data_IF_773591187964
#
_entry.id   IF_773591187964
#
_cell.length_a   1.000
_cell.length_b   1.000
_cell.length_c   1.000
_cell.angle_alpha   90.00
_cell.angle_beta   90.00
_cell.angle_gamma   90.00
#
_symmetry.space_group_name_H-M   'P 1'
#
loop_
_entity.id
_entity.type
_entity.pdbx_description
1 polymer ?
#
# COMPACT_ATOMS: atom_id res chain seq x y z
N UNK A 1 14.12 -36.40 30.10
CA UNK A 1 14.17 -36.25 28.55
C UNK A 1 13.25 -37.24 28.06
N UNK A 2 11.68 -36.75 27.95
CA UNK A 2 10.71 -38.23 27.76
C UNK A 2 9.55 -36.86 26.90
N UNK A 3 9.38 -35.77 27.30
CA UNK A 3 7.91 -34.71 26.91
C UNK A 3 8.42 -34.19 25.28
N UNK A 4 9.08 -34.14 25.21
CA UNK A 4 9.60 -33.19 23.59
C UNK A 4 9.15 -34.13 22.16
N UNK A 5 9.00 -35.22 22.51
CA UNK A 5 8.50 -36.18 21.28
C UNK A 5 7.12 -36.02 20.97
N UNK A 6 6.37 -36.05 22.35
CA UNK A 6 5.19 -36.39 21.90
C UNK A 6 4.44 -35.25 21.36
N UNK A 7 4.65 -33.92 21.47
CA UNK A 7 4.36 -32.54 21.03
C UNK A 7 4.31 -32.82 19.78
N UNK A 8 6.20 -32.89 19.15
CA UNK A 8 6.25 -32.86 17.67
C UNK A 8 5.45 -33.94 17.07
N UNK A 9 4.94 -34.97 17.22
CA UNK A 9 4.38 -35.85 16.69
C UNK A 9 2.92 -35.48 16.36
N UNK A 10 2.41 -34.96 17.32
CA UNK A 10 0.86 -33.94 17.32
C UNK A 10 0.86 -32.68 16.46
N UNK A 11 2.10 -32.00 15.62
CA UNK A 11 2.48 -31.21 14.53
C UNK A 11 2.73 -31.73 13.47
N UNK A 12 3.22 -32.98 13.18
CA UNK A 12 4.03 -33.78 12.62
C UNK A 12 2.31 -34.44 11.96
N UNK A 13 1.70 -35.53 13.00
CA UNK A 13 0.53 -35.91 12.56
C UNK A 13 -0.92 -35.41 11.43
N UNK A 14 -0.50 -33.32 11.70
CA UNK A 14 -0.57 -33.01 10.92
C UNK A 14 -0.45 -32.26 9.62
N UNK A 15 0.53 -33.81 9.16
CA UNK A 15 1.07 -33.62 7.23
C UNK A 15 -0.16 -33.43 6.55
N UNK A 16 -1.42 -33.68 6.89
CA UNK A 16 -2.62 -33.50 6.15
C UNK A 16 -2.70 -31.95 5.81
N UNK A 17 -2.77 -31.23 7.41
CA UNK A 17 -2.78 -29.54 7.12
C UNK A 17 -2.05 -28.47 6.27
N UNK A 18 -0.69 -29.97 5.82
CA UNK A 18 0.20 -28.70 4.84
C UNK A 18 -0.05 -29.32 3.45
N UNK A 19 -0.55 -30.50 3.17
CA UNK A 19 -0.82 -30.88 1.92
C UNK A 19 -1.61 -30.65 1.16
N UNK A 20 -2.52 -29.58 1.70
CA UNK A 20 -3.38 -28.44 1.04
C UNK A 20 -3.07 -27.06 0.95
N UNK A 21 -2.34 -26.48 2.08
CA UNK A 21 -1.86 -25.61 2.36
C UNK A 21 -0.47 -24.96 1.15
N UNK A 22 -0.99 -23.59 0.99
CA UNK A 22 -0.24 -22.53 -0.11
C UNK A 22 1.25 -22.73 0.77
N UNK A 23 1.31 -22.48 1.75
CA UNK A 23 2.56 -22.46 2.91
C UNK A 23 2.74 -23.26 3.34
N UNK A 24 4.40 -23.98 3.08
CA UNK A 24 5.14 -25.13 3.67
C UNK A 24 6.49 -24.98 4.12
N UNK A 25 6.89 -25.22 5.52
CA UNK A 25 7.66 -25.51 5.91
C UNK A 25 8.69 -25.75 5.37
N UNK A 26 9.83 -25.53 5.08
CA UNK A 26 11.18 -26.68 4.44
C UNK A 26 11.63 -27.01 5.32
N UNK A 27 12.40 -28.50 5.02
CA UNK A 27 12.80 -29.54 6.13
C UNK A 27 13.81 -28.97 6.74
N UNK A 28 14.01 -29.20 8.07
CA UNK A 28 14.27 -28.81 9.51
C UNK A 28 14.45 -27.39 9.49
N UNK A 29 12.92 -26.59 9.04
CA UNK A 29 12.63 -25.87 9.62
C UNK A 29 12.59 -25.12 11.50
N UNK A 30 12.97 -24.64 11.79
CA UNK A 30 12.55 -24.32 13.70
C UNK A 30 11.75 -24.31 13.62
N UNK A 31 11.24 -24.61 14.62
CA UNK A 31 9.64 -24.27 15.92
C UNK A 31 10.28 -22.72 17.08
N UNK A 32 9.69 -22.20 16.50
CA UNK A 32 9.92 -20.84 17.64
C UNK A 32 8.44 -20.99 18.93
N UNK A 33 9.11 -20.87 19.98
CA UNK A 33 8.13 -20.35 21.08
C UNK A 33 7.43 -19.34 21.14
N UNK A 34 6.72 -18.56 21.34
CA UNK A 34 6.12 -17.15 21.54
C UNK A 34 5.86 -17.54 23.00
N UNK A 35 5.94 -15.61 23.41
CA UNK A 35 5.86 -15.46 24.87
C UNK A 35 4.44 -15.85 25.39
N UNK A 36 2.69 -16.19 24.38
CA UNK A 36 1.84 -16.42 24.77
C UNK A 36 2.14 -18.38 24.49
N UNK A 37 2.93 -18.84 24.90
CA UNK A 37 3.14 -20.60 24.09
C UNK A 37 2.96 -21.08 23.60
N UNK A 38 2.39 -20.02 21.99
CA UNK A 38 2.45 -20.89 21.25
C UNK A 38 3.57 -21.21 20.33
N UNK A 39 3.47 -22.49 19.07
CA UNK A 39 4.59 -22.83 18.52
C UNK A 39 4.24 -22.50 17.52
N UNK A 40 5.38 -21.67 16.37
CA UNK A 40 5.26 -21.09 15.22
C UNK A 40 6.38 -21.39 14.35
N UNK A 41 6.66 -21.73 13.21
CA UNK A 41 7.47 -21.50 12.17
C UNK A 41 7.73 -20.21 11.10
N UNK A 42 9.01 -19.84 11.60
CA UNK A 42 8.89 -18.56 11.43
C UNK A 42 8.79 -18.13 9.51
N UNK A 43 7.86 -17.24 9.14
CA UNK A 43 7.87 -16.92 7.82
C UNK A 43 8.76 -17.24 6.77
N UNK A 44 10.31 -16.52 7.10
CA UNK A 44 11.11 -16.81 6.40
C UNK A 44 12.18 -18.58 6.25
N UNK A 45 11.08 -19.45 6.92
CA UNK A 45 11.39 -21.02 6.25
C UNK A 45 9.84 -21.30 6.20
N UNK A 46 9.28 -20.66 5.28
CA UNK A 46 8.27 -21.32 4.54
C UNK A 46 8.31 -20.59 3.04
N UNK A 47 8.04 -21.88 2.18
CA UNK A 47 7.90 -21.95 0.88
C UNK A 47 6.42 -22.12 0.28
N UNK A 48 6.35 -21.19 -0.83
CA UNK A 48 5.32 -20.84 -1.02
C UNK A 48 4.57 -21.13 -2.46
N UNK A 49 3.28 -21.46 -2.61
CA UNK A 49 2.95 -21.73 -3.87
C UNK A 49 1.27 -21.15 -3.86
N UNK A 50 0.94 -19.69 -4.57
CA UNK A 50 -0.08 -19.29 -4.60
C UNK A 50 -0.65 -19.83 -6.09
N UNK A 51 -1.81 -19.93 -5.69
CA UNK A 51 -2.72 -20.43 -7.12
C UNK A 51 -3.88 -19.32 -6.85
N UNK A 52 -4.73 -19.21 -8.26
CA UNK A 52 -5.93 -18.74 -7.82
C UNK A 52 -7.13 -18.44 -6.34
N UNK A 53 -7.25 -19.98 -6.15
CA UNK A 53 -7.65 -20.33 -5.30
C UNK A 53 -7.28 -19.86 -3.48
N UNK A 54 -5.85 -20.18 -3.77
CA UNK A 54 -5.61 -19.53 -2.27
C UNK A 54 -5.91 -17.88 -2.33
N UNK A 55 -5.41 -17.72 -3.32
CA UNK A 55 -5.47 -16.03 -3.67
C UNK A 55 -6.55 -15.38 -2.79
N UNK A 56 -7.59 -15.66 -3.56
CA UNK A 56 -8.81 -15.79 -2.91
C UNK A 56 -9.38 -15.99 -1.33
N UNK A 57 -9.18 -17.63 -0.77
CA UNK A 57 -8.91 -17.47 -0.28
C UNK A 57 -8.12 -16.33 1.24
N UNK A 58 -7.22 -15.95 0.88
CA UNK A 58 -6.49 -15.18 1.96
C UNK A 58 -7.02 -13.73 1.59
N UNK A 59 -7.30 -13.23 0.59
CA UNK A 59 -8.68 -12.03 0.09
C UNK A 59 -9.71 -12.05 0.76
N UNK A 60 -10.26 -13.22 1.23
CA UNK A 60 -11.63 -13.26 1.83
C UNK A 60 -11.60 -13.13 3.24
N UNK A 61 -10.04 -13.45 4.20
CA UNK A 61 -9.98 -12.98 5.49
C UNK A 61 -9.31 -11.69 5.43
N UNK A 62 -9.81 -11.07 4.76
CA UNK A 62 -9.26 -9.41 4.45
C UNK A 62 -10.72 -8.79 4.37
N UNK A 63 -11.36 -7.65 5.73
CA UNK A 63 -12.08 -6.93 6.04
C UNK A 63 -11.55 -5.58 5.51
N UNK A 64 -12.70 -5.16 4.46
CA UNK A 64 -12.52 -3.53 4.48
C UNK A 64 -13.89 -3.23 4.09
N UNK A 65 -13.75 -1.57 3.65
CA UNK A 65 -15.26 -0.91 3.07
C UNK A 65 -15.91 -1.35 1.85
N UNK A 66 -17.07 -1.88 2.19
CA UNK A 66 -17.75 -2.24 1.17
C UNK A 66 -18.10 -2.14 -0.11
N UNK A 67 -17.58 -0.51 -0.34
CA UNK A 67 -17.11 0.38 -1.60
C UNK A 67 -16.14 0.05 -2.56
N UNK A 68 -14.95 -0.39 -1.77
CA UNK A 68 -13.90 -0.87 -2.01
C UNK A 68 -13.49 -2.93 -2.12
N UNK A 69 -13.49 -3.20 -3.02
CA UNK A 69 -12.99 -4.79 -2.79
C UNK A 69 -12.17 -4.83 -3.82
N UNK A 70 -11.11 -5.75 -2.85
CA UNK A 70 -9.86 -6.58 -3.98
C UNK A 70 -10.70 -7.30 -4.36
N UNK A 71 -9.90 -7.95 -5.61
CA UNK A 71 -10.25 -8.99 -6.16
C UNK A 71 -8.80 -10.03 -6.81
N UNK A 72 -9.31 -11.17 -6.67
CA UNK A 72 -7.81 -12.17 -7.31
C UNK A 72 -8.78 -12.11 -8.65
N UNK A 73 -7.85 -12.20 -9.91
CA UNK A 73 -7.87 -12.93 -11.26
C UNK A 73 -6.84 -13.47 -11.35
N UNK A 74 -7.11 -13.77 -13.10
CA UNK A 74 -5.72 -14.40 -13.54
C UNK A 74 -5.92 -14.11 -14.93
N UNK A 75 -4.89 -14.07 -16.02
CA UNK A 75 -5.02 -13.78 -17.25
C UNK A 75 -3.46 -14.56 -17.70
N UNK A 76 -3.97 -15.78 -18.56
CA UNK A 76 -2.92 -16.61 -18.87
C UNK A 76 -2.58 -17.07 -17.35
N UNK A 77 -1.35 -17.71 -17.02
CA UNK A 77 -0.62 -17.76 -15.98
C UNK A 77 -0.47 -17.09 -14.99
N UNK A 78 -0.64 -15.54 -15.30
CA UNK A 78 -0.35 -14.66 -14.04
C UNK A 78 -1.70 -14.17 -13.45
N UNK A 79 -1.76 -14.53 -12.11
CA UNK A 79 -2.41 -14.06 -10.68
C UNK A 79 -2.36 -12.86 -10.60
N UNK A 80 -3.45 -11.66 -10.75
CA UNK A 80 -3.12 -10.46 -10.19
C UNK A 80 -4.12 -10.28 -9.19
N UNK A 81 -3.84 -8.86 -8.15
CA UNK A 81 -5.13 -8.65 -7.79
C UNK A 81 -5.75 -7.30 -8.52
N UNK A 82 -6.86 -6.77 -7.89
CA UNK A 82 -7.06 -5.65 -8.84
C UNK A 82 -8.37 -5.32 -7.75
N UNK A 83 -8.57 -3.53 -7.43
CA UNK A 83 -9.50 -3.24 -6.92
C UNK A 83 -10.64 -2.79 -7.92
N UNK A 84 -11.84 -3.27 -7.25
CA UNK A 84 -13.24 -3.00 -7.76
C UNK A 84 -13.65 -1.94 -7.07
N UNK A 85 -13.97 -1.05 -7.21
CA UNK A 85 -14.80 0.68 -6.67
C UNK A 85 -15.86 0.52 -7.34
N UNK A 86 -17.14 0.76 -6.53
CA UNK A 86 -18.40 1.52 -6.63
C UNK A 86 -18.29 2.89 -6.05
N UNK A 87 -18.33 3.50 -6.94
CA UNK A 87 -18.41 5.00 -7.01
C UNK A 87 -19.60 5.42 -8.00
N UNK A 88 -19.83 6.71 -7.40
CA UNK A 88 -21.47 7.85 -8.05
C UNK A 88 -20.91 7.62 -9.21
N UNK A 89 -21.88 7.72 -10.16
CA UNK A 89 -21.28 8.55 -11.64
C UNK A 89 -21.42 9.96 -11.36
N UNK A 90 -20.17 10.54 -10.93
CA UNK A 90 -19.63 11.79 -11.25
C UNK A 90 -20.22 12.79 -12.54
N UNK A 91 -20.79 12.09 -13.64
CA UNK A 91 -21.27 12.47 -15.14
C UNK A 91 -22.95 12.87 -15.18
N UNK A 92 -23.20 12.12 -14.20
CA UNK A 92 -24.78 12.53 -14.31
C UNK A 92 -25.55 13.49 -13.30
N UNK A 93 -24.89 14.80 -13.58
CA UNK A 93 -25.99 15.87 -12.86
C UNK A 93 -27.08 16.02 -13.15
N UNK A 94 -28.02 15.26 -12.08
CA UNK A 94 -29.56 15.21 -12.27
C UNK A 94 -30.36 15.02 -13.30
N UNK A 95 -30.90 13.88 -13.54
CA UNK A 95 -32.19 13.14 -13.89
C UNK A 95 -33.03 12.01 -13.17
N UNK A 96 -33.82 13.15 -12.19
CA UNK A 96 -34.56 12.38 -11.09
C UNK A 96 -34.23 12.38 -9.55
N UNK A 97 -34.87 13.36 -9.05
CA UNK A 97 -34.18 13.70 -7.43
C UNK A 97 -34.44 12.21 -6.52
N UNK A 98 -34.94 11.14 -7.42
CA UNK A 98 -35.58 9.71 -6.47
C UNK A 98 -34.73 8.89 -6.92
N UNK A 99 -34.03 8.61 -7.80
CA UNK A 99 -33.64 7.29 -8.24
C UNK A 99 -31.86 7.66 -7.47
N UNK A 100 -31.92 6.41 -6.65
CA UNK A 100 -30.18 6.73 -5.88
C UNK A 100 -29.35 6.66 -7.02
N UNK A 101 -28.25 8.09 -7.01
CA UNK A 101 -27.26 8.39 -7.73
C UNK A 101 -26.53 6.75 -8.16
N UNK A 102 -26.94 6.42 -9.47
CA UNK A 102 -26.41 5.33 -10.28
C UNK A 102 -25.00 5.10 -10.29
N UNK A 103 -24.61 4.06 -9.50
CA UNK A 103 -23.48 3.50 -9.13
C UNK A 103 -22.31 2.96 -10.18
N UNK A 104 -21.35 3.62 -11.06
CA UNK A 104 -20.58 3.03 -11.53
C UNK A 104 -19.55 2.09 -11.24
N UNK A 105 -19.17 0.50 -11.39
CA UNK A 105 -18.09 -0.20 -11.48
C UNK A 105 -17.21 0.02 -11.83
N UNK A 106 -15.67 0.15 -11.16
CA UNK A 106 -14.39 0.91 -11.98
C UNK A 106 -13.62 -0.39 -11.60
N UNK A 107 -12.58 -0.33 -11.94
CA UNK A 107 -11.64 -1.21 -11.83
C UNK A 107 -10.41 -0.70 -12.22
N UNK A 108 -9.60 -0.31 -10.86
CA UNK A 108 -8.00 0.24 -10.57
C UNK A 108 -7.06 -0.56 -11.58
N UNK A 109 -6.05 -0.63 -11.23
CA UNK A 109 -4.47 -1.08 -11.58
C UNK A 109 -4.41 -2.54 -11.25
N UNK A 110 -3.85 -3.44 -12.12
CA UNK A 110 -3.48 -4.59 -11.86
C UNK A 110 -2.02 -5.16 -11.43
N UNK A 111 -1.82 -5.92 -10.07
CA UNK A 111 -1.13 -5.99 -9.51
C UNK A 111 -0.57 -7.27 -9.04
N UNK A 112 0.63 -8.20 -9.86
CA UNK A 112 0.95 -9.08 -10.22
C UNK A 112 1.15 -10.02 -9.01
N UNK A 113 0.77 -11.05 -8.91
CA UNK A 113 0.66 -11.93 -7.27
C UNK A 113 1.99 -13.10 -8.06
N UNK A 114 3.24 -12.93 -7.48
CA UNK A 114 4.02 -14.32 -7.66
C UNK A 114 3.49 -15.33 -7.11
N UNK A 115 3.90 -16.18 -8.04
CA UNK A 115 3.44 -17.97 -7.17
C UNK A 115 4.13 -18.33 -5.24
N UNK A 116 5.31 -17.61 -5.72
CA UNK A 116 6.27 -17.61 -4.14
C UNK A 116 6.10 -16.93 -2.73
N UNK A 117 5.24 -15.91 -3.90
CA UNK A 117 4.89 -14.75 -3.26
C UNK A 117 4.35 -14.83 -1.93
N UNK A 118 5.42 -14.35 -0.33
CA UNK A 118 4.66 -14.95 1.09
C UNK A 118 3.26 -14.48 1.29
N UNK A 119 2.33 -14.92 2.22
CA UNK A 119 0.81 -14.52 2.76
C UNK A 119 1.18 -13.05 2.72
N UNK A 120 2.15 -12.56 3.90
CA UNK A 120 2.17 -11.73 4.54
C UNK A 120 2.49 -10.25 3.18
N UNK A 121 2.94 -10.75 2.54
CA UNK A 121 3.32 -9.72 1.22
C UNK A 121 2.01 -9.43 0.34
N UNK A 122 1.33 -10.49 0.20
CA UNK A 122 0.01 -10.77 -0.65
C UNK A 122 -0.66 -10.11 0.46
N UNK A 123 -1.04 -10.08 1.80
CA UNK A 123 -2.24 -8.77 2.60
C UNK A 123 -1.03 -7.47 2.29
N UNK A 124 0.11 -7.42 2.50
CA UNK A 124 0.46 -5.81 2.28
C UNK A 124 0.32 -5.16 0.83
N UNK A 125 -0.09 -6.25 -0.36
CA UNK A 125 -0.22 -5.95 -1.11
C UNK A 125 -1.40 -5.21 -1.86
N UNK A 126 -2.34 -6.28 -1.41
CA UNK A 126 -3.80 -6.20 -1.38
C UNK A 126 -3.73 -4.24 -0.26
N UNK A 127 -3.40 -4.31 1.00
CA UNK A 127 -3.40 -3.06 1.42
C UNK A 127 -2.97 -1.68 0.89
N UNK A 128 -2.24 -2.16 -0.19
CA UNK A 128 -1.21 -0.76 -0.88
C UNK A 128 -2.54 -0.39 -1.63
N UNK A 129 -2.84 -1.47 -2.60
CA UNK A 129 -3.67 -1.33 -3.91
C UNK A 129 -4.74 -1.01 -3.35
N UNK A 130 -5.73 -0.81 -2.05
CA UNK A 130 -6.37 -0.03 -1.54
C UNK A 130 -5.86 1.18 -0.82
N UNK A 131 -5.34 1.71 -0.17
CA UNK A 131 -4.32 3.10 -0.40
C UNK A 131 -4.24 3.90 -2.00
N UNK A 132 -3.76 3.07 -3.24
CA UNK A 132 -3.59 3.79 -4.25
C UNK A 132 -5.18 4.09 -4.83
N UNK A 133 -6.01 3.02 -4.73
CA UNK A 133 -6.93 3.13 -5.21
C UNK A 133 -7.85 4.56 -4.61
N UNK A 134 -7.78 3.97 -3.61
CA UNK A 134 -8.45 5.38 -2.83
C UNK A 134 -7.78 6.74 -2.86
N UNK A 135 -6.09 6.95 -2.74
CA UNK A 135 -5.58 8.42 -3.51
C UNK A 135 -6.07 8.79 -4.78
N UNK A 136 -6.35 8.07 -5.75
CA UNK A 136 -6.60 8.37 -7.16
C UNK A 136 -8.38 8.67 -6.95
N UNK A 137 -8.89 8.31 -6.04
CA UNK A 137 -10.81 8.60 -5.82
C UNK A 137 -10.06 10.26 -5.06
N UNK A 138 -8.94 10.32 -3.56
CA UNK A 138 -9.19 11.77 -3.61
C UNK A 138 -8.39 12.99 -4.06
N UNK A 139 -7.68 12.32 -5.50
CA UNK A 139 -7.54 13.39 -6.31
C UNK A 139 -8.31 13.64 -7.24
N UNK A 140 -9.34 12.95 -7.82
CA UNK A 140 -10.40 13.02 -8.39
C UNK A 140 -11.54 14.59 -8.10
N UNK A 141 -11.64 13.74 -6.22
CA UNK A 141 -12.58 14.67 -5.62
C UNK A 141 -11.70 16.12 -5.43
N UNK A 142 -10.33 16.67 -5.68
CA UNK A 142 -9.50 17.91 -5.58
C UNK A 142 -10.25 18.50 -6.30
N UNK A 143 -10.80 19.62 -6.93
CA UNK A 143 -10.99 20.62 -7.75
C UNK A 143 -11.11 22.01 -7.30
N UNK A 144 -10.48 22.61 -8.68
CA UNK A 144 -9.87 23.84 -8.43
C UNK A 144 -10.69 25.10 -9.19
N UNK A 145 -11.35 26.15 -8.83
CA UNK A 145 -12.31 26.52 -9.81
C UNK A 145 -11.27 28.09 -10.67
N UNK A 146 -11.07 28.11 -11.67
CA UNK A 146 -10.08 29.20 -12.55
C UNK A 146 -11.08 29.39 -13.65
N UNK A 147 -11.00 30.81 -13.66
CA UNK A 147 -11.29 31.39 -15.09
C UNK A 147 -12.65 31.15 -15.37
N UNK A 148 -14.00 31.08 -14.58
CA UNK A 148 -14.96 30.40 -14.36
C UNK A 148 -15.53 28.90 -14.89
N UNK A 149 -14.47 27.83 -14.61
CA UNK A 149 -14.11 26.68 -15.17
C UNK A 149 -13.70 25.98 -14.05
N UNK A 150 -13.97 24.64 -13.87
CA UNK A 150 -13.40 23.64 -12.59
C UNK A 150 -12.75 22.60 -13.30
N UNK A 151 -11.45 22.11 -12.86
CA UNK A 151 -10.58 21.39 -13.00
C UNK A 151 -10.15 20.61 -11.56
N UNK A 152 -9.73 19.51 -11.59
CA UNK A 152 -9.14 18.50 -11.19
C UNK A 152 -7.53 18.85 -11.00
N UNK A 153 -6.98 19.36 -10.95
CA UNK A 153 -5.70 19.76 -11.20
C UNK A 153 -4.45 18.63 -10.83
N UNK A 154 -4.93 17.89 -9.42
CA UNK A 154 -3.84 16.81 -9.01
C UNK A 154 -4.17 15.26 -9.41
N UNK A 155 -5.29 14.92 -10.31
CA UNK A 155 -5.87 14.26 -10.92
C UNK A 155 -4.39 12.95 -11.72
N UNK A 156 -5.15 11.88 -11.91
CA UNK A 156 -3.76 10.91 -12.24
C UNK A 156 -4.21 10.71 -13.80
N UNK A 157 -4.74 11.77 -14.34
CA UNK A 157 -5.48 11.32 -16.00
C UNK A 157 -4.75 13.05 -16.62
N UNK A 158 -4.00 13.05 -16.30
CA UNK A 158 -2.67 14.26 -16.96
C UNK A 158 -2.68 13.76 -18.03
N UNK A 159 -2.01 14.29 -19.16
CA UNK A 159 -1.17 14.28 -20.29
C UNK A 159 0.37 14.48 -20.18
N UNK A 160 0.84 13.96 -19.46
CA UNK A 160 2.48 13.97 -18.28
C UNK A 160 3.07 13.92 -19.68
N UNK A 161 3.42 13.63 -21.23
CA UNK A 161 3.98 13.52 -21.96
C UNK A 161 3.97 15.54 -22.85
N UNK A 162 2.40 15.93 -22.42
CA UNK A 162 2.27 17.16 -23.00
C UNK A 162 2.96 17.95 -21.67
N UNK A 163 2.70 17.66 -20.76
CA UNK A 163 3.30 18.79 -20.16
C UNK A 163 5.12 18.63 -19.98
N UNK A 164 5.68 17.34 -20.06
CA UNK A 164 6.96 17.55 -20.23
C UNK A 164 7.85 17.90 -21.13
N UNK A 165 6.68 18.24 -22.67
CA UNK A 165 7.40 18.54 -23.56
C UNK A 165 6.88 19.98 -23.78
N UNK A 166 6.25 20.93 -22.76
CA UNK A 166 5.94 21.96 -22.63
C UNK A 166 6.00 22.62 -21.14
N UNK A 167 7.57 22.65 -20.37
CA UNK A 167 6.88 22.51 -19.02
C UNK A 167 7.09 24.18 -18.22
N UNK A 168 7.32 25.01 -19.16
CA UNK A 168 6.96 26.18 -19.51
C UNK A 168 5.34 26.62 -19.05
N UNK A 169 4.66 26.06 -19.58
CA UNK A 169 3.36 26.07 -19.53
C UNK A 169 2.75 25.72 -18.20
N UNK A 170 3.63 25.52 -17.26
CA UNK A 170 3.06 24.56 -15.77
C UNK A 170 4.07 24.96 -14.77
N UNK A 171 5.28 25.45 -14.77
CA UNK A 171 6.76 26.06 -14.38
C UNK A 171 5.83 27.65 -14.26
N UNK A 172 5.46 27.83 -12.62
CA UNK A 172 4.60 29.08 -12.34
C UNK A 172 5.92 30.08 -12.78
N UNK A 173 5.35 31.36 -13.27
CA UNK A 173 5.78 32.63 -13.32
C UNK A 173 5.32 33.55 -12.34
N UNK A 174 5.83 33.77 -11.47
CA UNK A 174 5.67 35.02 -10.25
C UNK A 174 4.52 35.91 -9.80
N UNK A 175 3.15 35.17 -11.15
CA UNK A 175 1.99 36.25 -10.09
C UNK A 175 1.59 35.12 -8.91
N UNK A 176 1.53 35.89 -7.67
CA UNK A 176 1.33 34.98 -6.03
C UNK A 176 -0.01 35.33 -6.18
N UNK A 177 -1.29 34.47 -6.17
CA UNK A 177 -2.29 35.05 -5.81
C UNK A 177 -2.30 34.37 -4.34
N UNK A 178 -2.80 35.56 -3.67
CA UNK A 178 -3.07 35.28 -1.37
C UNK A 178 -3.97 34.29 -1.56
N UNK A 179 -3.25 33.41 -0.38
CA UNK A 179 -4.13 32.11 0.01
C UNK A 179 -5.79 32.43 0.22
N UNK A 180 -5.82 33.74 1.17
CA UNK A 180 -7.63 34.40 1.08
C UNK A 180 -8.42 33.30 -0.29
N UNK A 181 -7.54 34.11 -1.41
CA UNK A 181 -8.55 34.07 -2.94
C UNK A 181 -8.27 32.32 -3.52
N UNK A 182 -7.32 31.74 -3.01
CA UNK A 182 -7.08 30.40 -3.32
C UNK A 182 -8.19 29.74 -2.60
N UNK A 183 -8.41 29.46 -1.40
CA UNK A 183 -9.45 28.61 -0.76
C UNK A 183 -10.69 28.97 -1.04
N UNK A 184 -11.23 29.92 -1.45
CA UNK A 184 -12.44 30.49 -2.15
C UNK A 184 -12.70 30.14 -3.45
N UNK A 185 -11.31 29.38 -4.18
CA UNK A 185 -11.37 28.40 -5.39
C UNK A 185 -11.26 27.11 -5.49
N UNK A 186 -11.23 26.31 -4.03
CA UNK A 186 -10.89 25.22 -3.84
C UNK A 186 -12.04 24.55 -3.10
N UNK A 187 -12.77 23.30 -3.99
CA UNK A 187 -13.41 22.21 -3.61
C UNK A 187 -13.21 21.08 -3.34
N UNK A 188 -14.00 20.73 -2.87
CA UNK A 188 -13.51 19.13 -2.32
C UNK A 188 -14.45 18.25 -1.68
N UNK A 189 -14.70 17.18 -2.76
CA UNK A 189 -15.93 16.54 -2.45
C UNK A 189 -16.98 16.74 -2.45
N UNK A 190 -17.73 17.97 -3.74
CA UNK A 190 -18.57 18.89 -3.82
C UNK A 190 -18.73 19.79 -2.61
N UNK A 191 -18.07 20.27 -1.58
CA UNK A 191 -18.01 21.09 -0.33
C UNK A 191 -16.98 21.82 -0.38
N UNK A 192 -17.45 23.51 -0.27
CA UNK A 192 -16.23 24.34 -0.15
C UNK A 192 -15.26 23.60 1.23
N UNK A 193 -14.10 24.69 1.24
CA UNK A 193 -13.06 24.78 2.32
C UNK A 193 -13.23 25.52 2.97
N UNK A 194 -12.89 25.39 4.87
CA UNK A 194 -12.63 27.09 5.33
C UNK A 194 -11.45 26.98 5.97
N UNK A 195 -10.50 27.70 6.01
CA UNK A 195 -9.31 27.90 7.05
C UNK A 195 -9.54 28.48 7.79
N UNK A 196 -9.27 27.66 8.83
CA UNK A 196 -9.52 28.16 10.61
C UNK A 196 -8.14 28.50 10.89
N UNK A 197 -6.81 28.51 10.57
CA UNK A 197 -5.53 28.91 11.37
C UNK A 197 -4.55 28.46 10.26
N UNK A 198 -3.81 29.75 10.26
CA UNK A 198 -2.83 30.00 9.74
C UNK A 198 -1.41 30.65 10.58
N UNK A 199 -0.46 29.67 11.00
CA UNK A 199 0.84 29.87 11.88
C UNK A 199 2.27 29.93 10.95
N UNK A 200 3.41 30.49 11.19
CA UNK A 200 4.39 30.58 11.31
C UNK A 200 5.17 29.68 12.32
N UNK A 201 5.79 28.65 11.80
CA UNK A 201 6.21 28.26 12.85
C UNK A 201 8.25 28.55 12.78
N UNK A 202 8.51 28.55 11.54
CA UNK A 202 9.96 29.37 11.05
C UNK A 202 9.61 29.93 9.63
N UNK A 203 10.68 30.52 9.14
CA UNK A 203 10.75 31.19 8.06
C UNK A 203 10.45 30.08 7.27
N UNK A 204 10.37 28.86 7.01
CA UNK A 204 10.75 27.75 5.97
C UNK A 204 9.74 26.82 6.96
N UNK A 205 8.60 27.13 7.49
CA UNK A 205 7.42 26.16 8.01
C UNK A 205 6.22 26.90 7.98
N UNK A 206 5.47 26.42 7.70
CA UNK A 206 3.76 27.18 7.99
C UNK A 206 3.00 26.19 8.35
N UNK A 207 2.23 26.71 9.49
CA UNK A 207 1.20 25.50 9.60
C UNK A 207 -0.61 25.65 9.43
N UNK A 208 -1.05 24.90 8.57
CA UNK A 208 -1.98 25.06 8.26
C UNK A 208 -3.32 24.31 8.63
N UNK A 209 -4.75 25.28 9.05
CA UNK A 209 -5.46 24.40 9.79
C UNK A 209 -6.78 24.06 9.22
N UNK A 210 -7.75 23.81 8.45
CA UNK A 210 -8.40 23.61 7.05
C UNK A 210 -9.56 22.75 7.58
N UNK A 211 -10.62 23.43 7.87
CA UNK A 211 -11.83 22.70 7.88
C UNK A 211 -12.86 22.03 6.89
N UNK A 212 -13.02 20.98 6.34
CA UNK A 212 -13.39 20.35 4.96
C UNK A 212 -15.49 20.89 5.50
N UNK A 213 -16.05 21.28 4.83
CA UNK A 213 -17.78 21.58 4.50
C UNK A 213 -18.57 20.27 4.49
N UNK A 214 -17.61 18.93 4.46
CA UNK A 214 -18.92 18.44 3.87
C UNK A 214 -19.30 17.33 4.81
N UNK A 215 -20.86 16.96 4.90
CA UNK A 215 -21.25 16.46 6.02
C UNK A 215 -21.92 15.33 5.89
N UNK A 216 -21.80 14.89 4.16
CA UNK A 216 -21.94 12.99 3.72
C UNK A 216 -21.16 13.31 2.38
N UNK A 217 -19.75 12.98 2.26
CA UNK A 217 -18.91 12.97 1.78
C UNK A 217 -19.42 11.46 0.79
N UNK A 218 -18.63 10.88 -0.23
CA UNK A 218 -18.15 10.09 -0.89
C UNK A 218 -17.34 9.36 0.05
N UNK A 219 -16.11 9.55 0.80
CA UNK A 219 -15.43 9.37 1.17
C UNK A 219 -15.85 9.72 2.92
N UNK A 220 -16.76 8.91 3.51
CA UNK A 220 -16.77 9.30 4.89
C UNK A 220 -15.77 10.23 6.01
N UNK A 221 -14.34 9.38 5.64
CA UNK A 221 -13.50 9.93 6.88
C UNK A 221 -13.23 11.52 6.65
N UNK A 222 -13.43 12.16 5.34
CA UNK A 222 -13.78 13.57 5.29
C UNK A 222 -14.65 14.47 5.85
N UNK A 223 -15.84 13.87 6.11
CA UNK A 223 -17.35 14.32 6.71
C UNK A 223 -16.79 15.39 7.65
N UNK A 224 -16.89 16.44 7.68
CA UNK A 224 -16.41 17.34 8.61
C UNK A 224 -15.23 17.53 9.34
N UNK A 225 -13.92 17.13 8.80
CA UNK A 225 -12.83 16.87 9.12
C UNK A 225 -12.14 18.36 9.16
N UNK A 226 -11.00 18.15 10.27
CA UNK A 226 -10.12 19.00 10.57
C UNK A 226 -8.93 18.68 10.00
N UNK A 227 -8.84 19.33 9.23
CA UNK A 227 -6.74 19.01 8.62
C UNK A 227 -5.98 20.09 9.14
N UNK A 228 -4.60 19.74 9.59
CA UNK A 228 -3.59 20.54 9.94
C UNK A 228 -2.34 19.58 9.25
N UNK A 229 -2.05 20.80 8.24
CA UNK A 229 -0.82 20.16 7.60
C UNK A 229 0.50 21.33 7.59
N UNK A 230 2.12 20.92 7.27
CA UNK A 230 3.03 21.82 7.33
C UNK A 230 3.24 22.50 5.63
N UNK A 231 3.55 23.21 5.53
CA UNK A 231 4.18 23.87 4.27
C UNK A 231 6.13 24.45 4.40
N UNK A 232 6.31 24.42 2.67
CA UNK A 232 7.94 24.88 2.79
C UNK A 232 7.75 26.75 3.10
N UNK A 233 6.60 27.29 3.00
CA UNK A 233 6.40 28.42 2.88
C UNK A 233 5.13 28.96 2.72
N UNK A 234 4.68 30.44 2.85
CA UNK A 234 3.44 30.38 2.35
C UNK A 234 2.85 31.06 1.10
N UNK A 235 3.06 30.55 0.01
CA UNK A 235 2.61 30.45 -1.34
C UNK A 235 1.04 29.49 -1.37
N UNK A 236 0.33 29.88 -2.26
CA UNK A 236 -0.70 29.47 -2.73
C UNK A 236 -0.33 27.80 -3.08
N UNK A 237 0.54 27.77 -3.82
CA UNK A 237 1.14 27.24 -4.22
C UNK A 237 1.65 25.90 -3.29
N UNK A 238 2.39 25.87 -2.64
CA UNK A 238 3.01 25.52 -1.21
C UNK A 238 1.44 25.03 -0.59
N UNK A 239 0.73 25.87 0.18
CA UNK A 239 -0.78 25.79 0.29
C UNK A 239 -1.34 24.28 -0.37
N UNK A 240 -1.39 24.43 -1.79
CA UNK A 240 -2.78 23.72 -2.30
C UNK A 240 -1.52 22.40 -2.57
N UNK A 241 -0.50 21.94 -2.37
CA UNK A 241 0.48 20.70 -2.56
C UNK A 241 0.00 20.01 -0.98
N UNK A 242 0.18 20.89 0.14
CA UNK A 242 0.52 20.64 1.53
C UNK A 242 -1.19 20.15 1.67
N UNK A 243 -1.93 20.39 1.60
CA UNK A 243 -3.52 20.03 1.35
C UNK A 243 -3.65 18.75 0.77
N UNK A 244 -3.34 18.66 -0.15
CA UNK A 244 -4.16 17.60 -1.17
C UNK A 244 -2.83 16.37 -0.46
N UNK A 245 -1.58 16.21 -0.18
CA UNK A 245 -1.03 15.59 0.76
C UNK A 245 -1.69 15.59 2.28
N UNK A 246 -1.92 16.30 2.78
CA UNK A 246 -3.18 15.97 4.27
C UNK A 246 -4.10 14.96 3.41
N UNK A 247 -4.84 15.29 2.69
CA UNK A 247 -5.96 14.72 2.11
C UNK A 247 -5.75 13.03 1.93
N UNK A 248 -4.83 12.91 1.48
CA UNK A 248 -3.59 11.76 1.12
C UNK A 248 -4.08 10.74 1.89
N UNK A 249 -3.21 11.53 3.31
CA UNK A 249 -2.55 10.99 4.37
C UNK A 249 -3.72 10.46 4.76
N UNK A 250 -4.83 11.32 5.21
CA UNK A 250 -6.09 11.39 5.69
C UNK A 250 -6.69 10.14 5.24
N UNK A 251 -6.74 9.58 4.17
CA UNK A 251 -7.58 8.75 3.63
C UNK A 251 -6.41 7.21 3.56
N UNK A 252 -5.14 7.60 3.85
CA UNK A 252 -4.04 6.78 4.17
C UNK A 252 -4.51 6.11 5.55
N UNK A 253 -4.77 7.12 6.20
CA UNK A 253 -4.79 6.49 8.03
C UNK A 253 -6.28 5.86 7.92
N UNK A 254 -7.19 6.41 7.61
CA UNK A 254 -8.09 5.84 7.11
C UNK A 254 -8.00 4.11 6.56
N UNK A 255 -7.86 3.78 5.68
CA UNK A 255 -7.26 2.94 5.10
C UNK A 255 -6.15 1.93 6.49
N UNK A 256 -5.37 2.47 7.08
CA UNK A 256 -4.65 1.73 8.25
C UNK A 256 -5.72 1.08 9.17
N UNK A 257 -6.67 2.29 9.46
CA UNK A 257 -7.64 1.98 11.05
C UNK A 257 -8.75 0.76 10.74
N UNK A 258 -8.96 0.80 9.26
CA UNK A 258 -10.12 0.09 8.71
C UNK A 258 -9.82 -1.60 7.99
N UNK A 259 -8.13 -1.74 7.28
CA UNK A 259 -8.66 -2.48 6.88
C UNK A 259 -7.97 -3.91 7.75
N UNK A 260 -8.42 -5.27 7.77
CA UNK A 260 -8.32 -5.90 8.43
C UNK A 260 -7.96 -7.43 7.94
N UNK A 261 -7.01 -8.32 8.45
CA UNK A 261 -7.11 -9.63 7.73
C UNK A 261 -7.18 -10.42 9.39
N UNK A 262 -8.30 -11.08 9.04
CA UNK A 262 -8.48 -12.30 10.68
C UNK A 262 -9.18 -11.43 11.71
N UNK A 263 -9.38 -10.26 11.46
CA UNK A 263 -10.20 -9.60 12.32
C UNK A 263 -9.03 -8.37 13.29
N UNK A 264 -7.71 -9.02 12.50
CA UNK A 264 -6.41 -7.88 13.21
C UNK A 264 -6.00 -6.72 12.06
N UNK A 265 -6.07 -5.41 12.60
CA UNK A 265 -5.70 -4.20 12.28
C UNK A 265 -4.30 -4.37 12.47
N UNK A 266 -3.27 -5.28 11.36
CA UNK A 266 -2.22 -5.00 11.66
C UNK A 266 -1.18 -3.35 11.27
N UNK A 267 -2.02 -2.18 10.64
CA UNK A 267 -1.51 -0.71 9.84
C UNK A 267 -2.17 -0.08 10.99
N UNK A 268 -2.75 -0.31 11.66
CA UNK A 268 -3.42 0.79 12.92
C UNK A 268 -2.15 1.21 13.86
N UNK A 269 -2.68 2.77 13.98
CA UNK A 269 -1.93 3.37 15.49
C UNK A 269 -1.67 2.70 16.28
N UNK A 270 -3.10 1.57 16.70
CA UNK A 270 -3.26 1.47 18.20
C UNK A 270 -2.03 0.11 18.35
N UNK A 271 -1.63 -0.59 17.14
CA UNK A 271 -0.35 -1.40 17.39
C UNK A 271 0.57 -1.36 17.94
N UNK A 272 0.63 -1.54 19.22
CA UNK A 272 2.06 -1.15 19.79
C UNK A 272 3.25 -1.67 19.28
N UNK A 273 4.22 -0.54 18.36
CA UNK A 273 5.36 -0.43 17.73
C UNK A 273 6.33 -1.70 18.33
N UNK A 274 6.74 -1.13 19.76
CA UNK A 274 7.64 -2.28 20.37
C UNK A 274 7.32 -3.29 20.62
N UNK A 275 5.99 -3.73 20.88
CA UNK A 275 5.57 -5.21 20.82
C UNK A 275 5.90 -6.24 19.48
N UNK A 276 5.90 -5.42 18.26
CA UNK A 276 5.74 -5.67 16.99
C UNK A 276 7.55 -6.48 17.30
N UNK A 277 7.98 -5.25 17.66
CA UNK A 277 9.60 -5.40 17.62
C UNK A 277 10.12 -6.53 18.13
N UNK A 278 9.43 -6.63 19.68
CA UNK A 278 9.70 -7.99 20.51
C UNK A 278 9.08 -9.41 19.85
N UNK A 279 8.05 -9.49 18.97
CA UNK A 279 7.52 -10.66 18.16
C UNK A 279 8.93 -10.59 17.27
N UNK A 280 9.51 -9.62 16.42
CA UNK A 280 10.65 -9.99 15.14
C UNK A 280 11.74 -9.74 15.83
N UNK A 281 12.00 -9.54 16.57
CA UNK A 281 13.40 -10.47 17.27
C UNK A 281 13.41 -11.90 18.36
N UNK A 282 12.05 -11.96 18.13
CA UNK A 282 11.78 -13.72 19.18
C UNK A 282 11.71 -14.42 17.83
N UNK A 283 11.30 -14.11 16.45
CA UNK A 283 11.37 -14.93 15.38
C UNK A 283 12.27 -14.98 14.37
N UNK A 284 13.39 -14.11 14.83
CA UNK A 284 14.50 -13.91 13.96
C UNK A 284 15.94 -14.38 14.55
N UNK A 285 15.96 -14.00 16.03
CA UNK A 285 17.50 -14.42 17.17
C UNK A 285 17.76 -15.43 16.82
N UNK A 286 19.18 -15.51 16.25
CA UNK A 286 19.97 -16.94 15.80
C UNK A 286 19.72 -17.74 17.18
N UNK A 287 19.62 -17.03 17.73
CA UNK A 287 19.39 -18.18 19.44
C UNK A 287 18.06 -19.06 19.61
N UNK A 288 17.45 -18.67 18.85
CA UNK A 288 15.70 -19.01 18.54
C UNK A 288 15.83 -19.94 17.30
N UNK A 289 16.11 -19.13 16.12
CA UNK A 289 16.48 -19.96 14.00
C UNK A 289 17.42 -20.85 14.49
N UNK A 290 17.92 -20.84 15.46
CA UNK A 290 19.28 -21.99 15.06
C UNK A 290 19.53 -22.87 14.10
N UNK A 291 19.91 -23.01 12.96
CA UNK A 291 19.36 -24.12 12.15
C UNK A 291 21.00 -24.92 12.16
N UNK A 292 20.83 -26.52 12.25
CA UNK A 292 21.78 -27.80 11.66
C UNK A 292 22.29 -27.41 10.51
N UNK A 293 23.24 -28.03 9.80
CA UNK A 293 23.98 -27.84 8.73
C UNK A 293 23.03 -28.46 7.46
N UNK A 294 21.77 -29.19 7.54
CA UNK A 294 20.89 -29.62 6.39
C UNK A 294 20.14 -28.26 6.52
N UNK A 295 19.45 -28.06 7.57
CA UNK A 295 18.74 -26.73 7.78
C UNK A 295 19.14 -25.36 6.97
N UNK A 296 20.46 -25.25 7.36
CA UNK A 296 21.02 -23.95 6.77
C UNK A 296 21.05 -24.21 4.94
N UNK A 297 21.04 -25.40 4.40
CA UNK A 297 21.44 -25.57 3.04
C UNK A 297 20.11 -25.71 2.42
N UNK A 298 18.72 -25.96 3.41
CA UNK A 298 17.41 -25.71 2.67
C UNK A 298 17.27 -24.27 2.64
N UNK A 299 17.55 -23.51 3.81
CA UNK A 299 17.32 -22.26 3.75
C UNK A 299 18.25 -21.16 2.54
N UNK A 300 19.85 -21.75 2.34
CA UNK A 300 19.85 -20.82 1.38
C UNK A 300 19.55 -21.27 -0.01
N UNK A 301 18.97 -22.48 -0.40
CA UNK A 301 18.15 -23.04 -1.57
C UNK A 301 16.56 -22.86 -1.47
N UNK A 302 16.46 -21.96 -0.65
CA UNK A 302 15.01 -21.34 -0.67
C UNK A 302 15.00 -19.96 -0.97
N UNK A 303 15.89 -19.43 -0.49
CA UNK A 303 16.42 -18.33 -0.70
C UNK A 303 17.29 -17.93 -2.22
N UNK A 304 17.77 -18.37 -2.43
CA UNK A 304 17.98 -18.39 -3.95
C UNK A 304 16.99 -18.86 -4.84
N UNK A 305 16.46 -19.98 -4.77
CA UNK A 305 15.40 -20.00 -6.05
C UNK A 305 14.18 -19.17 -5.81
N UNK A 306 14.24 -18.60 -4.85
CA UNK A 306 12.73 -16.75 -4.87
C UNK A 306 13.52 -15.30 -5.25
N UNK A 307 15.22 -15.48 -4.67
CA UNK A 307 15.79 -14.34 -5.19
C UNK A 307 16.28 -14.10 -6.72
N UNK A 308 16.91 -15.66 -7.28
CA UNK A 308 17.13 -15.62 -8.75
C UNK A 308 15.72 -15.74 -9.66
N UNK A 309 14.43 -15.96 -9.33
CA UNK A 309 13.11 -15.90 -9.73
C UNK A 309 12.46 -14.69 -10.01
N UNK A 310 13.18 -13.85 -9.36
CA UNK A 310 12.49 -12.12 -8.67
C UNK A 310 12.94 -11.23 -9.78
N UNK A 311 14.77 -11.62 -10.48
CA UNK A 311 15.55 -10.99 -11.57
C UNK A 311 14.45 -10.58 -12.71
N UNK A 312 14.53 -9.44 -13.30
CA UNK A 312 13.58 -9.02 -14.15
C UNK A 312 14.35 -9.02 -15.12
N UNK A 313 14.25 -10.11 -16.49
CA UNK A 313 14.77 -10.24 -17.67
C UNK A 313 14.63 -9.16 -18.01
N UNK A 314 15.54 -9.39 -19.04
CA UNK A 314 15.65 -8.16 -20.34
C UNK A 314 16.49 -7.14 -19.77
N UNK A 315 16.67 -6.64 -18.52
CA UNK A 315 17.64 -5.40 -17.80
C UNK A 315 18.94 -5.35 -17.49
N UNK A 316 19.16 -6.40 -18.17
CA UNK A 316 21.13 -6.07 -17.64
C UNK A 316 21.69 -5.06 -17.65
N UNK A 317 21.63 -4.49 -19.37
CA UNK A 317 22.11 -3.17 -19.35
C UNK A 317 21.81 -2.16 -18.38
N UNK A 318 20.42 -1.97 -18.31
CA UNK A 318 20.13 -0.61 -17.27
C UNK A 318 20.64 -0.92 -15.59
N UNK A 319 20.77 -2.18 -15.44
CA UNK A 319 21.09 -2.54 -14.29
C UNK A 319 22.88 -2.33 -14.24
N UNK A 320 23.42 -2.75 -15.02
CA UNK A 320 24.93 -2.85 -15.62
C UNK A 320 25.32 -1.43 -15.33
N UNK A 321 24.38 -0.06 -15.93
CA UNK A 321 24.27 1.65 -15.64
C UNK A 321 24.44 1.93 -14.61
N UNK A 322 23.58 0.98 -13.97
CA UNK A 322 22.98 1.30 -12.56
C UNK A 322 23.87 1.75 -11.66
N UNK A 323 24.75 -0.27 -11.40
CA UNK A 323 25.59 -0.52 -10.58
C UNK A 323 26.92 0.43 -10.87
N UNK A 324 27.15 0.78 -12.27
CA UNK A 324 28.27 1.42 -12.40
C UNK A 324 28.25 3.12 -12.06
N UNK A 325 27.16 3.84 -12.07
CA UNK A 325 26.90 5.08 -11.54
C UNK A 325 27.10 5.08 -9.71
N UNK A 326 26.80 3.94 -9.31
CA UNK A 326 27.46 3.75 -7.90
C UNK A 326 28.83 3.22 -7.92
N UNK A 327 29.61 3.41 -8.40
CA UNK A 327 30.74 2.65 -8.47
C UNK A 327 31.47 0.77 -7.88
N UNK A 328 29.80 0.30 -8.22
CA UNK A 328 29.51 -1.11 -7.71
C UNK A 328 30.08 -2.09 -8.93
N UNK A 329 31.29 -2.62 -9.06
CA UNK A 329 31.65 -3.35 -10.47
C UNK A 329 30.88 -4.65 -10.22
N UNK A 330 30.60 -5.45 -8.76
CA UNK A 330 30.07 -6.56 -8.75
C UNK A 330 29.26 -6.57 -7.47
N UNK A 331 27.61 -6.94 -7.40
CA UNK A 331 27.24 -6.96 -6.19
C UNK A 331 27.48 -8.54 -5.59
N UNK A 332 27.73 -8.34 -3.63
CA UNK A 332 28.09 -9.71 -3.30
C UNK A 332 26.83 -11.23 -3.30
N UNK A 333 25.89 -10.55 -4.50
CA UNK A 333 24.64 -11.51 -4.58
C UNK A 333 24.48 -11.97 -6.29
N UNK A 334 25.62 -11.03 -6.63
CA UNK A 334 25.73 -11.79 -8.22
C UNK A 334 26.05 -13.03 -8.68
N UNK A 335 26.36 -14.08 -7.70
CA UNK A 335 26.01 -15.33 -7.98
C UNK A 335 24.33 -15.68 -8.23
N UNK A 336 23.78 -14.78 -7.79
CA UNK A 336 22.53 -15.43 -8.11
C UNK A 336 21.81 -14.90 -9.71
N UNK A 337 22.69 -13.56 -10.07
CA UNK A 337 21.95 -13.06 -11.14
C UNK A 337 23.09 -13.71 -12.67
N UNK A 338 23.36 -14.77 -13.12
CA UNK A 338 24.64 -15.18 -13.72
C UNK A 338 24.35 -14.04 -14.85
N UNK A 339 23.18 -13.42 -15.49
CA UNK A 339 22.91 -13.31 -16.92
C UNK A 339 22.75 -11.19 -16.70
N UNK A 340 22.97 -11.12 -16.00
CA UNK A 340 22.74 -9.30 -15.27
C UNK A 340 24.35 -8.78 -15.41
N UNK A 341 25.12 -9.54 -15.40
CA UNK A 341 27.01 -8.88 -15.21
C UNK A 341 27.23 -9.14 -15.87
#
# INVERSE_FOLDING_TARGET
MSDNKSHIDHLLSNEQKWQHSYEQPISYAPLVQLANSSWVVPQHFLRYKHTLESVNEVLESIEFSAHFRVLAAQKGEEIYLQVAVLSPDNYQKSASVNEGKAKKLLFGRRWIVEENLPTSELIQTAFLALKIAREHEVRELFQLIQDGSISTPFNNHHDLPVMAQNPELVIANSNEVSINNIIKRVVFADAAIELKSHQAITAEQHLFTVELQCSNCQLSEFNNKMLAFLTSDASANSFLHGFISALVNTSNDYVSEQFKYQGFTRFSKNVAVAQIGKLSIAMRSPSTVGLCSMGKQHANQLNFEIDSGRAPQGCGQAIGGFLAAHGIEQPENAHLYPDYL
#
